data_IF_327165302500
#
_entry.id   IF_327165302500
#
_cell.length_a   1.000
_cell.length_b   1.000
_cell.length_c   1.000
_cell.angle_alpha   90.00
_cell.angle_beta   90.00
_cell.angle_gamma   90.00
#
_symmetry.space_group_name_H-M   'P 1'
#
loop_
_entity.id
_entity.type
_entity.pdbx_description
1 polymer ?
#
# COMPACT_ATOMS: atom_id res chain seq x y z
N UNK A 1 5.66 15.51 -2.40
CA UNK A 1 6.31 14.97 -3.32
C UNK A 1 5.50 15.23 -4.68
N UNK A 2 5.34 16.17 -5.04
CA UNK A 2 4.13 16.65 -6.35
C UNK A 2 4.36 16.41 -7.52
N UNK A 3 5.62 16.42 -7.42
CA UNK A 3 6.19 15.87 -9.15
C UNK A 3 5.39 15.22 -10.09
N UNK A 4 4.77 15.79 -11.17
CA UNK A 4 3.55 15.15 -11.96
C UNK A 4 2.18 14.61 -11.67
N UNK A 5 2.09 15.04 -9.93
CA UNK A 5 0.92 15.39 -9.83
C UNK A 5 0.27 16.04 -10.54
N UNK A 6 -1.25 16.05 -10.87
CA UNK A 6 -2.46 16.39 -11.60
C UNK A 6 -3.43 17.16 -10.44
N UNK A 7 -3.65 18.43 -10.18
CA UNK A 7 -4.88 19.13 -8.87
C UNK A 7 -5.55 20.02 -9.75
N UNK A 8 -6.65 19.36 -10.32
CA UNK A 8 -7.29 20.31 -10.16
C UNK A 8 -7.76 21.51 -9.03
N UNK A 9 -7.96 22.66 -9.09
CA UNK A 9 -8.15 23.86 -8.04
C UNK A 9 -9.21 24.59 -8.40
N UNK A 10 -9.81 24.59 -7.21
CA UNK A 10 -11.28 25.25 -7.42
C UNK A 10 -11.30 26.20 -6.86
N UNK A 11 -11.31 27.31 -7.20
CA UNK A 11 -10.95 29.24 -6.38
C UNK A 11 -13.02 29.53 -6.48
N UNK A 12 -13.48 29.53 -5.14
CA UNK A 12 -14.66 30.16 -4.81
C UNK A 12 -14.39 31.45 -4.09
N UNK A 13 -15.63 32.44 -4.74
CA UNK A 13 -15.85 33.85 -4.30
C UNK A 13 -14.90 34.22 -2.99
N UNK A 14 -14.12 35.04 -2.53
CA UNK A 14 -13.93 35.73 -1.45
C UNK A 14 -12.37 36.00 -1.26
N UNK A 15 -12.04 37.26 -0.16
CA UNK A 15 -10.60 38.07 -0.07
C UNK A 15 -9.65 37.27 0.00
N UNK A 16 -9.85 35.12 0.57
CA UNK A 16 -9.10 34.50 0.46
C UNK A 16 -8.24 33.78 -0.97
N UNK A 17 -8.99 34.25 -2.21
CA UNK A 17 -8.69 34.09 -3.31
C UNK A 17 -7.10 34.87 -3.57
N UNK A 18 -6.30 35.70 -2.93
CA UNK A 18 -5.22 35.97 -3.30
C UNK A 18 -4.34 34.92 -2.60
N UNK A 19 -4.57 33.94 -1.56
CA UNK A 19 -3.84 33.49 -0.92
C UNK A 19 -3.77 31.93 -2.06
N UNK A 20 -5.16 31.61 -3.26
CA UNK A 20 -4.85 30.70 -4.04
C UNK A 20 -4.35 31.08 -5.06
N UNK A 21 -3.79 32.20 -5.07
CA UNK A 21 -2.63 32.38 -6.71
C UNK A 21 -1.19 32.06 -5.52
N UNK A 22 -1.24 32.48 -4.47
CA UNK A 22 -0.16 32.19 -3.87
C UNK A 22 0.60 30.53 -4.14
N UNK A 23 -0.62 30.11 -3.94
CA UNK A 23 -0.56 28.45 -4.02
C UNK A 23 -0.65 27.53 -4.71
N UNK A 24 -1.01 28.49 -6.06
CA UNK A 24 -1.27 27.23 -7.59
C UNK A 24 0.45 28.25 -7.61
N UNK A 25 1.00 28.80 -7.54
CA UNK A 25 2.62 29.33 -8.01
C UNK A 25 3.28 28.31 -6.83
N UNK A 26 3.23 28.11 -6.00
CA UNK A 26 4.12 26.93 -4.74
C UNK A 26 3.66 25.69 -5.38
N UNK A 27 2.76 25.24 -5.15
CA UNK A 27 2.13 24.02 -6.06
C UNK A 27 3.02 23.83 -7.79
N UNK A 28 2.77 25.13 -8.40
CA UNK A 28 3.65 24.40 -9.82
C UNK A 28 5.02 24.72 -9.61
N UNK A 29 5.80 25.24 -8.29
CA UNK A 29 7.14 25.30 -8.02
C UNK A 29 7.22 23.78 -7.45
N UNK A 30 6.48 23.21 -6.68
CA UNK A 30 7.18 21.71 -6.46
C UNK A 30 6.92 20.45 -7.60
N UNK A 31 6.08 20.22 -9.07
CA UNK A 31 6.33 20.19 -9.59
C UNK A 31 4.67 19.69 -10.03
N UNK A 32 4.01 20.08 -9.31
CA UNK A 32 2.58 19.99 -9.73
C UNK A 32 2.17 20.03 -11.02
N UNK A 33 1.19 19.55 -12.04
CA UNK A 33 0.33 19.80 -12.78
C UNK A 33 -0.66 20.52 -12.55
N UNK A 34 -1.32 21.90 -12.28
CA UNK A 34 -2.05 22.29 -11.93
C UNK A 34 -3.09 23.36 -12.96
N UNK A 35 -4.26 22.99 -13.23
CA UNK A 35 -5.28 23.66 -13.90
C UNK A 35 -6.46 24.06 -13.04
N UNK A 36 -6.87 25.33 -13.19
CA UNK A 36 -7.82 26.17 -12.55
C UNK A 36 -9.14 26.44 -12.75
N UNK A 37 -9.93 26.26 -12.33
CA UNK A 37 -11.39 26.66 -12.65
C UNK A 37 -11.69 27.67 -11.22
N UNK A 38 -12.35 28.78 -11.60
CA UNK A 38 -13.06 29.67 -10.98
C UNK A 38 -14.08 29.89 -11.07
N UNK A 39 -15.25 30.34 -9.92
CA UNK A 39 -16.29 31.35 -10.01
C UNK A 39 -16.41 32.74 -10.07
N UNK A 40 -17.73 32.91 -10.60
CA UNK A 40 -17.78 34.72 -11.13
C UNK A 40 -17.46 35.12 -10.16
N UNK A 41 -18.02 34.55 -8.85
CA UNK A 41 -17.38 35.47 -7.77
C UNK A 41 -15.76 35.85 -6.99
N UNK A 42 -15.01 34.80 -7.19
CA UNK A 42 -13.96 34.73 -7.40
C UNK A 42 -12.89 35.89 -8.51
N UNK A 43 -13.18 35.40 -9.59
CA UNK A 43 -12.88 36.84 -10.87
C UNK A 43 -13.19 38.24 -10.45
N UNK A 44 -13.79 38.25 -9.68
CA UNK A 44 -13.89 40.05 -8.77
C UNK A 44 -12.75 40.08 -7.98
N UNK A 45 -11.95 39.18 -7.73
CA UNK A 45 -11.10 39.65 -6.76
C UNK A 45 -9.69 39.45 -7.30
N UNK A 46 -9.39 38.37 -7.86
CA UNK A 46 -8.29 37.92 -9.04
C UNK A 46 -9.03 37.74 -10.15
N UNK A 47 -7.75 38.47 -11.27
CA UNK A 47 -8.97 38.13 -12.46
C UNK A 47 -8.08 36.62 -13.23
N UNK A 48 -8.95 35.70 -14.06
CA UNK A 48 -8.15 34.58 -14.55
C UNK A 48 -6.52 34.54 -14.88
N UNK A 49 -6.29 35.72 -15.66
CA UNK A 49 -5.18 35.74 -16.32
C UNK A 49 -3.79 35.57 -15.18
N UNK A 50 -3.81 35.79 -14.15
CA UNK A 50 -3.34 35.70 -12.83
C UNK A 50 -3.29 33.99 -12.44
N UNK A 51 -4.03 33.76 -12.41
CA UNK A 51 -4.15 32.01 -12.52
C UNK A 51 -3.29 31.36 -13.58
N UNK A 52 -3.76 31.76 -14.85
CA UNK A 52 -3.12 31.11 -15.92
C UNK A 52 -1.55 31.23 -16.30
N UNK A 53 -0.99 32.80 -15.84
CA UNK A 53 0.35 32.90 -15.66
C UNK A 53 0.83 32.03 -14.77
N UNK A 54 0.45 31.45 -13.22
CA UNK A 54 1.07 31.04 -12.80
C UNK A 54 1.41 29.51 -12.82
N UNK A 55 -0.07 29.18 -13.25
CA UNK A 55 -0.19 27.61 -13.75
C UNK A 55 0.22 27.24 -14.80
N UNK A 56 0.57 28.07 -15.78
CA UNK A 56 1.06 27.59 -17.66
C UNK A 56 -0.06 27.13 -18.53
N UNK A 57 -1.51 27.12 -17.64
CA UNK A 57 -2.26 26.27 -18.09
C UNK A 57 -3.71 27.16 -18.10
N UNK A 58 -4.56 26.99 -19.24
CA UNK A 58 -6.23 27.57 -18.76
C UNK A 58 -6.63 27.14 -17.81
N UNK A 59 -7.57 28.86 -17.79
CA UNK A 59 -8.40 28.94 -16.48
C UNK A 59 -9.66 28.67 -16.82
N UNK A 60 -10.54 27.55 -16.52
CA UNK A 60 -11.93 27.53 -16.57
C UNK A 60 -12.93 28.51 -15.72
N UNK A 61 -14.06 28.92 -16.49
CA UNK A 61 -14.88 30.09 -15.58
C UNK A 61 -16.24 29.48 -15.83
N UNK A 62 -16.58 28.84 -16.64
CA UNK A 62 -18.09 29.08 -17.69
C UNK A 62 -18.35 27.30 -17.98
N UNK A 63 -19.29 26.76 -17.71
CA UNK A 63 -19.35 25.63 -18.51
C UNK A 63 -19.59 26.14 -19.80
N UNK A 64 -20.07 26.49 -20.72
CA UNK A 64 -20.14 26.75 -22.11
C UNK A 64 -19.05 26.98 -22.74
N UNK A 65 -18.22 27.62 -21.96
CA UNK A 65 -16.85 27.98 -22.27
C UNK A 65 -16.12 26.91 -22.93
N UNK A 66 -16.23 26.16 -23.88
CA UNK A 66 -15.19 25.14 -24.12
C UNK A 66 -13.70 25.42 -25.11
N UNK A 67 -12.30 25.15 -24.43
CA UNK A 67 -11.60 25.36 -24.55
C UNK A 67 -10.81 24.57 -25.78
N UNK A 68 -11.19 23.27 -25.89
CA UNK A 68 -11.17 22.52 -26.86
C UNK A 68 -12.55 21.59 -27.59
N UNK A 69 -12.86 22.02 -28.90
CA UNK A 69 -13.85 21.81 -29.30
C UNK A 69 -14.02 20.38 -29.04
N UNK A 70 -12.86 19.49 -28.83
CA UNK A 70 -13.13 17.70 -29.22
C UNK A 70 -13.51 17.16 -27.59
N UNK A 71 -13.24 18.07 -26.47
CA UNK A 71 -14.06 17.46 -25.12
C UNK A 71 -15.37 18.43 -24.51
N UNK A 72 -16.36 17.60 -23.39
CA UNK A 72 -16.50 18.42 -22.65
C UNK A 72 -15.29 19.13 -21.54
N UNK A 73 -15.88 20.41 -21.38
CA UNK A 73 -14.75 20.64 -20.60
C UNK A 73 -14.50 19.75 -18.64
N UNK A 74 -15.73 20.12 -18.54
CA UNK A 74 -16.16 19.59 -16.87
C UNK A 74 -15.88 17.99 -16.51
N UNK A 75 -16.43 17.16 -17.99
CA UNK A 75 -15.68 15.68 -17.83
C UNK A 75 -14.39 15.68 -17.93
N UNK A 76 -13.58 16.11 -19.00
CA UNK A 76 -12.35 16.51 -19.49
C UNK A 76 -11.24 16.66 -17.71
N UNK A 77 -11.69 17.56 -17.52
CA UNK A 77 -11.24 18.11 -16.15
C UNK A 77 -12.06 17.10 -14.86
N UNK A 78 -12.77 16.82 -14.49
CA UNK A 78 -13.19 15.41 -13.68
C UNK A 78 -12.00 14.26 -13.59
N UNK A 79 -12.19 13.47 -14.71
CA UNK A 79 -11.26 12.46 -15.07
C UNK A 79 -9.85 12.61 -15.29
N UNK A 80 -9.20 13.99 -15.36
CA UNK A 80 -8.07 14.31 -15.75
C UNK A 80 -7.45 14.27 -14.22
N UNK A 81 -7.80 14.84 -13.39
CA UNK A 81 -7.10 15.51 -12.00
C UNK A 81 -6.94 13.63 -10.97
N UNK A 82 -5.52 14.18 -10.48
CA UNK A 82 -5.13 13.12 -9.27
C UNK A 82 -5.92 13.66 -8.00
N UNK A 83 -6.63 14.65 -8.00
CA UNK A 83 -6.91 15.14 -6.60
C UNK A 83 -7.64 16.92 -7.07
N UNK A 84 -8.39 16.65 -6.27
CA UNK A 84 -9.82 17.99 -6.91
C UNK A 84 -9.20 19.05 -5.33
N UNK A 85 -9.08 20.05 -5.37
CA UNK A 85 -8.73 21.14 -4.29
C UNK A 85 -9.31 21.98 -4.52
N UNK A 86 -10.56 22.10 -3.72
CA UNK A 86 -11.40 23.54 -3.56
C UNK A 86 -10.56 24.41 -2.49
N UNK A 87 -10.18 25.46 -2.79
CA UNK A 87 -9.37 26.58 -1.70
C UNK A 87 -9.20 27.73 -2.51
N UNK A 88 -9.85 29.11 -2.14
CA UNK A 88 -10.78 28.88 -1.06
C UNK A 88 -12.27 28.11 -1.09
N UNK A 89 -12.52 27.69 -0.30
CA UNK A 89 -14.04 26.54 -0.28
C UNK A 89 -15.10 27.71 0.66
N UNK A 90 -16.14 28.63 -0.23
CA UNK A 90 -16.66 29.31 0.75
C UNK A 90 -18.01 28.69 1.10
N UNK A 91 -18.69 29.39 1.96
CA UNK A 91 -20.19 28.55 2.51
C UNK A 91 -21.04 27.95 1.20
N UNK A 92 -21.19 29.09 0.67
CA UNK A 92 -21.85 28.94 -0.68
C UNK A 92 -21.58 27.43 -1.03
N UNK A 93 -20.54 27.68 -1.83
CA UNK A 93 -19.87 26.46 -2.44
C UNK A 93 -19.97 24.74 -1.70
N UNK A 94 -19.58 25.31 -0.34
CA UNK A 94 -20.08 23.90 0.29
C UNK A 94 -21.86 23.87 0.33
N UNK A 95 -22.22 24.74 0.49
CA UNK A 95 -23.92 24.86 0.59
C UNK A 95 -24.49 23.52 -0.58
N UNK A 96 -24.34 24.19 -1.80
CA UNK A 96 -24.34 23.76 -3.33
C UNK A 96 -24.17 22.50 -3.30
N UNK A 97 -22.46 21.55 -3.15
CA UNK A 97 -22.03 20.58 -3.03
C UNK A 97 -22.96 19.78 -2.26
N UNK A 98 -23.35 20.20 -0.73
CA UNK A 98 -24.09 19.01 0.16
C UNK A 98 -24.92 18.40 -0.27
N UNK A 99 -25.88 19.54 -0.96
CA UNK A 99 -26.88 19.99 -1.79
C UNK A 99 -27.07 19.36 -3.03
N UNK A 100 -26.06 18.58 -3.74
CA UNK A 100 -26.14 18.53 -5.37
C UNK A 100 -26.45 19.42 -6.37
N UNK A 101 -26.05 20.69 -5.94
CA UNK A 101 -26.37 21.52 -7.19
C UNK A 101 -25.36 21.74 -7.73
N UNK A 102 -25.42 21.79 -9.15
CA UNK A 102 -24.39 21.97 -10.46
C UNK A 102 -24.81 22.87 -11.04
N UNK A 103 -24.39 23.94 -10.81
CA UNK A 103 -25.42 25.66 -11.53
C UNK A 103 -23.98 26.09 -12.36
N UNK A 104 -22.86 25.80 -11.87
CA UNK A 104 -21.39 26.58 -12.46
C UNK A 104 -20.72 25.58 -13.06
N UNK A 105 -19.37 25.71 -13.19
CA UNK A 105 -18.20 25.32 -13.73
C UNK A 105 -17.65 24.24 -12.53
N UNK A 106 -17.80 24.94 -11.57
CA UNK A 106 -17.00 24.23 -10.33
C UNK A 106 -17.59 22.75 -10.03
N UNK A 107 -19.21 23.73 -9.26
CA UNK A 107 -20.29 22.34 -8.99
C UNK A 107 -20.56 21.51 -9.98
N UNK A 108 -20.42 22.02 -11.49
CA UNK A 108 -20.64 20.34 -12.06
C UNK A 108 -19.29 19.57 -12.34
N UNK A 109 -18.16 19.77 -12.84
CA UNK A 109 -17.29 19.21 -12.36
C UNK A 109 -16.79 18.71 -11.03
N UNK A 110 -17.27 18.85 -9.66
CA UNK A 110 -17.05 18.58 -8.69
C UNK A 110 -18.28 16.91 -8.77
N UNK A 111 -19.21 17.28 -9.10
CA UNK A 111 -20.10 16.19 -8.96
C UNK A 111 -19.74 14.70 -10.27
N UNK A 112 -19.28 15.38 -10.90
CA UNK A 112 -18.88 14.24 -12.06
C UNK A 112 -17.04 13.35 -11.68
N UNK A 113 -16.38 14.27 -10.71
CA UNK A 113 -14.95 13.63 -10.87
C UNK A 113 -15.43 12.55 -9.33
N UNK A 114 -14.17 11.53 -9.70
CA UNK A 114 -13.93 9.95 -9.12
C UNK A 114 -12.87 10.06 -8.51
N UNK A 115 -11.89 11.89 -8.23
CA UNK A 115 -10.54 11.72 -7.52
C UNK A 115 -11.62 12.19 -6.75
N UNK A 116 -10.04 11.84 -5.56
CA UNK A 116 -10.16 12.59 -4.43
C UNK A 116 -10.74 14.49 -4.19
N UNK A 117 -11.77 14.81 -3.55
CA UNK A 117 -11.79 16.11 -3.25
C UNK A 117 -11.15 16.86 -1.73
N UNK A 118 -10.76 17.71 -1.90
CA UNK A 118 -10.55 17.92 -0.70
C UNK A 118 -11.09 19.56 -0.36
N UNK A 119 -11.29 20.25 0.53
CA UNK A 119 -12.30 21.63 0.63
C UNK A 119 -11.39 22.27 1.90
N UNK A 120 -10.75 23.36 1.47
CA UNK A 120 -10.22 24.02 2.92
C UNK A 120 -11.23 25.78 2.46
N UNK A 121 -12.19 25.32 3.81
CA UNK A 121 -13.01 26.66 4.19
C UNK A 121 -12.11 28.07 4.20
N UNK A 122 -13.00 28.92 3.83
CA UNK A 122 -12.61 30.71 4.53
C UNK A 122 -13.60 31.30 3.97
N UNK A 123 -14.25 31.55 4.93
CA UNK A 123 -15.25 32.26 5.68
C UNK A 123 -15.00 33.35 7.20
N UNK A 124 -15.74 33.95 7.19
CA UNK A 124 -16.12 34.41 8.51
C UNK A 124 -16.55 33.84 9.33
N UNK A 125 -15.94 33.83 11.07
CA UNK A 125 -16.00 32.70 11.88
C UNK A 125 -17.74 32.57 12.38
N UNK A 126 -18.43 33.54 12.23
CA UNK A 126 -19.56 32.82 12.41
C UNK A 126 -20.39 32.70 11.39
N UNK A 127 -20.26 32.89 10.44
CA UNK A 127 -20.74 31.36 9.21
C UNK A 127 -19.84 30.16 9.20
N UNK A 128 -18.71 30.37 9.98
CA UNK A 128 -17.67 29.14 9.65
C UNK A 128 -19.01 28.05 11.25
N UNK A 129 -19.01 28.88 12.32
CA UNK A 129 -19.51 28.22 13.32
C UNK A 129 -21.18 27.96 12.91
N UNK A 130 -21.62 28.68 12.05
CA UNK A 130 -23.06 28.66 11.72
C UNK A 130 -23.72 26.64 11.91
N UNK A 131 -24.42 26.20 12.63
CA UNK A 131 -24.97 25.18 12.54
C UNK A 131 -25.74 24.61 10.92
N UNK A 132 -26.23 25.36 9.94
CA UNK A 132 -26.33 24.83 8.71
C UNK A 132 -25.33 24.46 7.73
N UNK A 133 -23.93 25.60 7.88
CA UNK A 133 -22.83 25.29 7.41
C UNK A 133 -21.56 24.24 7.92
N UNK A 134 -22.00 23.98 9.14
CA UNK A 134 -21.72 22.42 9.71
C UNK A 134 -21.91 21.81 9.50
N UNK A 135 -23.44 21.19 9.07
CA UNK A 135 -24.23 20.29 9.07
C UNK A 135 -23.64 19.83 7.26
N UNK A 136 -23.76 20.89 6.83
CA UNK A 136 -23.02 20.71 5.37
C UNK A 136 -21.79 20.51 5.49
N UNK A 137 -20.58 20.53 6.01
CA UNK A 137 -19.54 19.77 6.14
C UNK A 137 -19.35 18.36 6.66
N UNK A 138 -20.45 18.13 7.42
CA UNK A 138 -20.13 17.25 8.16
C UNK A 138 -21.22 16.12 6.73
N UNK A 139 -22.02 16.38 6.55
CA UNK A 139 -22.31 15.53 5.23
C UNK A 139 -21.65 15.45 3.74
N UNK A 140 -20.93 16.51 3.65
CA UNK A 140 -19.80 16.04 3.08
C UNK A 140 -18.43 14.95 3.14
N UNK A 141 -18.15 14.96 4.69
CA UNK A 141 -17.34 14.18 5.26
C UNK A 141 -17.64 12.58 5.02
N UNK A 142 -19.16 12.83 5.70
CA UNK A 142 -19.86 11.43 5.62
C UNK A 142 -19.82 10.98 4.17
N UNK A 143 -19.37 11.86 2.83
CA UNK A 143 -19.87 11.75 1.52
C UNK A 143 -18.14 10.79 1.22
N UNK A 144 -17.43 11.11 1.93
CA UNK A 144 -15.50 10.98 1.56
C UNK A 144 -14.75 12.47 1.03
N UNK A 145 -15.52 13.09 1.12
CA UNK A 145 -15.12 14.50 1.18
C UNK A 145 -14.05 15.27 2.26
N UNK A 146 -12.49 15.05 2.04
CA UNK A 146 -11.43 15.85 3.02
C UNK A 146 -11.53 17.11 3.19
N UNK A 147 -11.56 17.50 4.80
CA UNK A 147 -11.74 18.72 4.93
C UNK A 147 -10.20 19.07 5.42
N UNK A 148 -9.60 20.34 4.95
CA UNK A 148 -8.10 21.19 5.80
C UNK A 148 -8.98 22.21 6.24
N UNK A 149 -8.93 21.94 7.77
CA UNK A 149 -9.22 23.01 8.51
C UNK A 149 -8.84 24.16 8.53
N UNK A 150 -9.47 25.54 8.37
CA UNK A 150 -9.06 26.65 8.65
C UNK A 150 -8.20 27.01 9.37
N UNK A 151 -7.24 27.92 9.49
CA UNK A 151 -6.60 28.03 10.25
C UNK A 151 -7.19 29.99 11.11
N UNK A 152 -6.43 29.73 12.67
CA UNK A 152 -6.72 31.02 13.33
C UNK A 152 -6.25 31.83 13.00
N UNK A 153 -6.74 33.30 12.45
CA UNK A 153 -6.06 34.26 12.87
C UNK A 153 -6.44 35.49 12.39
N UNK A 154 -5.86 36.57 12.33
CA UNK A 154 -6.58 38.39 11.71
C UNK A 154 -7.54 38.07 10.62
N UNK A 155 -9.04 38.07 10.99
CA UNK A 155 -9.93 38.24 9.83
C UNK A 155 -10.01 39.63 9.17
N UNK A 156 -10.49 39.46 7.75
CA UNK A 156 -10.94 40.77 7.16
C UNK A 156 -11.84 41.51 7.71
N UNK A 157 -12.54 41.10 8.26
CA UNK A 157 -13.53 41.83 9.05
C UNK A 157 -13.25 42.40 11.08
N UNK A 158 -11.97 42.32 11.13
CA UNK A 158 -11.61 42.68 12.63
C UNK A 158 -11.85 41.65 13.18
N UNK A 159 -12.02 40.49 13.17
CA UNK A 159 -11.75 39.66 14.56
C UNK A 159 -10.36 38.56 14.26
N UNK A 160 -10.28 38.25 15.57
CA UNK A 160 -9.23 36.96 15.74
C UNK A 160 -9.81 35.81 15.87
N UNK A 161 -9.80 34.36 14.88
CA UNK A 161 -10.97 33.84 14.93
C UNK A 161 -10.48 32.89 14.18
N UNK A 162 -11.10 31.74 13.83
CA UNK A 162 -10.78 30.46 13.44
C UNK A 162 -11.82 30.82 12.05
N UNK A 163 -11.52 30.42 10.41
CA UNK A 163 -11.95 30.70 9.77
C UNK A 163 -11.17 31.41 8.39
N UNK A 164 -9.73 31.81 8.49
CA UNK A 164 -9.13 31.96 7.38
C UNK A 164 -8.59 30.59 6.59
N UNK A 165 -8.58 30.96 5.36
CA UNK A 165 -7.95 29.99 4.34
C UNK A 165 -6.44 29.21 5.17
N UNK A 166 -6.38 27.99 5.04
CA UNK A 166 -5.08 27.86 5.90
C UNK A 166 -3.95 28.70 4.28
N UNK A 167 -2.75 27.80 5.75
CA UNK A 167 -1.41 28.91 4.77
C UNK A 167 -0.73 27.71 3.26
N UNK A 168 -0.94 28.22 2.47
CA UNK A 168 -0.39 27.70 0.88
C UNK A 168 0.87 26.64 1.29
N UNK A 169 1.44 26.53 1.93
CA UNK A 169 2.48 25.59 2.97
C UNK A 169 2.07 24.63 3.56
N UNK A 170 1.52 24.81 4.79
CA UNK A 170 0.40 23.65 5.23
C UNK A 170 -0.57 23.35 3.91
N UNK A 171 -1.05 23.81 3.04
CA UNK A 171 -2.21 22.85 2.49
C UNK A 171 -1.12 21.81 1.23
N UNK A 172 -0.03 22.30 0.69
CA UNK A 172 1.23 21.86 0.06
C UNK A 172 2.12 20.57 0.90
N UNK A 173 2.39 20.64 2.21
CA UNK A 173 2.37 19.78 3.04
C UNK A 173 1.41 18.37 3.60
N UNK A 174 0.32 18.88 3.55
CA UNK A 174 -0.75 17.71 3.67
C UNK A 174 -0.98 16.82 2.04
N UNK A 175 -1.13 17.74 1.22
CA UNK A 175 -1.24 17.10 0.09
C UNK A 175 0.13 16.10 -0.48
N UNK A 176 1.27 16.50 0.47
CA UNK A 176 2.71 15.65 -0.01
C UNK A 176 2.36 14.52 0.50
N UNK A 177 2.24 14.40 1.94
CA UNK A 177 1.68 13.40 2.64
C UNK A 177 0.80 12.50 2.55
N UNK A 178 -0.30 13.04 1.69
CA UNK A 178 -1.49 12.16 1.00
C UNK A 178 -1.24 11.48 -0.30
N UNK A 179 0.15 11.90 -1.11
CA UNK A 179 0.29 11.65 -2.29
C UNK A 179 1.59 10.89 -2.10
N UNK A 180 2.52 10.58 -0.77
CA UNK A 180 3.44 10.35 -0.09
C UNK A 180 3.05 8.38 -0.22
N UNK A 181 4.17 7.74 -0.70
CA UNK A 181 3.65 6.34 -0.53
C UNK A 181 4.08 6.09 0.77
N UNK A 182 2.78 5.82 1.76
CA UNK A 182 3.00 4.99 2.87
C UNK A 182 3.94 3.47 2.53
N UNK A 183 4.86 3.88 3.26
CA UNK A 183 5.94 3.07 3.95
C UNK A 183 5.55 2.89 5.35
N UNK A 184 4.87 1.98 5.84
CA UNK A 184 4.06 1.32 6.92
C UNK A 184 5.16 0.24 7.46
N UNK A 185 6.15 -0.46 6.48
CA UNK A 185 6.84 -1.19 7.51
C UNK A 185 8.68 -0.31 7.63
N UNK A 186 8.28 0.95 7.14
CA UNK A 186 9.60 1.57 7.23
C UNK A 186 10.24 1.42 8.90
N UNK A 187 11.56 0.71 8.57
CA UNK A 187 12.48 0.54 9.72
C UNK A 187 11.90 -0.81 10.49
N UNK A 188 11.31 -1.50 9.94
CA UNK A 188 10.74 -2.51 9.88
C UNK A 188 11.84 -3.88 9.50
N UNK A 189 12.50 -5.01 10.26
CA UNK A 189 13.44 -6.13 9.31
C UNK A 189 12.75 -6.86 9.27
N UNK A 190 12.50 -7.53 8.26
CA UNK A 190 11.40 -8.58 8.14
C UNK A 190 12.57 -10.04 7.19
N UNK A 191 12.79 -11.37 8.07
CA UNK A 191 13.42 -12.04 6.95
C UNK A 191 12.47 -13.05 6.51
N UNK A 192 12.51 -13.58 5.42
CA UNK A 192 11.93 -14.05 4.28
C UNK A 192 12.91 -15.89 3.87
N UNK A 193 12.18 -16.98 4.13
CA UNK A 193 12.62 -17.80 3.35
C UNK A 193 11.83 -18.20 2.10
N UNK A 194 12.93 -18.48 0.96
CA UNK A 194 12.03 -18.47 -0.50
C UNK A 194 12.39 -20.04 -0.84
N UNK A 195 11.94 -20.44 -2.23
CA UNK A 195 12.63 -21.71 -2.88
C UNK A 195 12.14 -23.12 -2.08
N UNK A 196 12.84 -24.11 -3.42
CA UNK A 196 13.04 -25.25 -2.34
C UNK A 196 14.67 -25.66 -2.07
N UNK A 197 14.70 -26.75 -0.73
CA UNK A 197 16.01 -27.08 -0.57
C UNK A 197 16.41 -28.04 -1.47
N UNK A 198 17.69 -28.82 -1.67
CA UNK A 198 18.34 -29.74 -2.35
C UNK A 198 19.02 -30.62 -1.50
N UNK A 199 18.96 -31.78 -1.10
CA UNK A 199 19.11 -32.49 0.04
C UNK A 199 20.04 -33.71 -1.09
N UNK A 200 21.36 -33.23 -1.10
CA UNK A 200 22.39 -34.25 -1.73
C UNK A 200 22.25 -35.54 -1.29
N UNK A 201 22.17 -36.62 -2.70
CA UNK A 201 22.83 -37.95 -2.27
C UNK A 201 23.95 -38.39 -2.71
N UNK A 202 24.52 -37.90 -3.75
CA UNK A 202 25.69 -37.95 -4.72
C UNK A 202 26.13 -36.49 -5.31
N UNK A 203 27.61 -36.38 -5.71
CA UNK A 203 27.59 -34.97 -6.52
C UNK A 203 26.94 -34.76 -7.80
N UNK A 204 26.31 -35.74 -7.95
CA UNK A 204 25.62 -35.54 -9.40
C UNK A 204 23.70 -35.38 -9.18
N UNK A 205 23.51 -35.85 -8.05
CA UNK A 205 22.03 -36.17 -7.61
C UNK A 205 21.51 -35.49 -6.53
N UNK A 206 20.17 -35.05 -6.87
CA UNK A 206 19.78 -34.61 -5.12
C UNK A 206 18.37 -34.76 -5.48
N UNK A 207 17.65 -34.88 -3.91
CA UNK A 207 16.42 -35.16 -3.77
C UNK A 207 16.30 -33.20 -3.10
N UNK A 208 14.41 -32.62 -4.04
CA UNK A 208 14.27 -31.64 -3.74
C UNK A 208 12.79 -31.35 -3.81
N UNK A 209 11.90 -30.45 -3.79
CA UNK A 209 10.49 -29.87 -3.77
C UNK A 209 10.53 -29.11 -5.01
N UNK A 210 9.33 -29.30 -5.51
CA UNK A 210 8.55 -28.60 -6.71
C UNK A 210 8.30 -27.21 -6.49
N UNK A 211 8.72 -26.56 -5.23
CA UNK A 211 8.66 -25.14 -5.10
C UNK A 211 9.29 -24.21 -6.48
N UNK A 212 9.15 -23.21 -6.76
CA UNK A 212 10.11 -22.55 -7.74
C UNK A 212 10.05 -20.78 -7.13
N UNK A 213 9.64 -20.83 -5.53
CA UNK A 213 10.22 -19.65 -4.75
C UNK A 213 9.32 -18.09 -5.17
N UNK A 214 8.79 -18.12 -6.39
CA UNK A 214 7.78 -17.13 -6.86
C UNK A 214 7.22 -16.13 -5.78
N UNK A 215 6.33 -17.13 -4.65
CA UNK A 215 5.59 -16.35 -3.52
C UNK A 215 6.48 -15.84 -2.57
N UNK A 216 7.73 -16.51 -1.84
CA UNK A 216 8.29 -15.64 -1.11
C UNK A 216 9.47 -14.74 -1.96
N UNK A 217 9.76 -14.48 -3.18
CA UNK A 217 10.09 -13.59 -3.87
C UNK A 217 9.15 -12.56 -3.91
N UNK A 218 7.69 -12.12 -4.05
CA UNK A 218 6.82 -11.56 -4.67
C UNK A 218 6.69 -10.62 -3.22
N UNK A 219 6.66 -12.25 -1.96
CA UNK A 219 6.64 -10.97 -0.29
C UNK A 219 8.01 -10.49 -0.19
N UNK A 220 8.77 -10.70 -0.65
CA UNK A 220 10.50 -9.61 -0.72
C UNK A 220 9.88 -8.63 -1.24
N UNK A 221 9.71 -8.78 -2.45
CA UNK A 221 9.02 -7.63 -3.53
C UNK A 221 8.65 -6.23 -2.79
N UNK A 222 7.38 -6.72 -2.37
CA UNK A 222 5.79 -6.12 -1.88
C UNK A 222 6.87 -5.91 -0.24
N UNK A 223 7.36 -6.21 0.40
CA UNK A 223 7.84 -5.86 1.47
C UNK A 223 9.29 -4.17 1.67
N UNK A 224 9.65 -4.71 0.51
CA UNK A 224 10.93 -3.75 0.69
C UNK A 224 10.15 -2.47 -0.20
N UNK A 225 9.00 -2.31 -1.17
CA UNK A 225 8.32 -1.65 -1.59
C UNK A 225 7.78 -0.56 -0.62
N UNK A 226 7.24 -1.38 0.66
CA UNK A 226 6.47 -0.72 1.80
C UNK A 226 7.81 -0.08 2.80
N UNK A 227 9.06 -0.04 2.20
CA UNK A 227 10.08 0.34 3.18
C UNK A 227 10.35 -0.54 4.26
N UNK A 228 10.76 -1.77 4.38
CA UNK A 228 10.88 -2.86 4.67
C UNK A 228 12.80 -3.10 4.86
N UNK A 229 13.57 -3.39 5.62
CA UNK A 229 14.65 -3.67 5.28
C UNK A 229 14.60 -5.63 5.45
N UNK A 230 14.96 -5.90 4.26
CA UNK A 230 14.69 -7.17 3.99
C UNK A 230 15.32 -8.07 3.81
N UNK A 231 15.73 -9.33 4.45
CA UNK A 231 16.10 -10.66 4.12
C UNK A 231 16.04 -11.86 3.39
N UNK A 232 15.95 -11.94 2.44
CA UNK A 232 15.63 -13.20 1.76
C UNK A 232 16.58 -14.42 1.66
N UNK A 233 16.40 -15.09 2.34
CA UNK A 233 17.60 -16.96 2.39
C UNK A 233 16.62 -17.58 1.61
N UNK A 234 17.39 -17.45 0.28
CA UNK A 234 16.21 -18.28 -0.48
C UNK A 234 17.20 -19.77 -1.39
N UNK A 235 16.20 -20.81 -0.97
CA UNK A 235 17.05 -21.93 -1.71
C UNK A 235 17.34 -21.60 -3.48
N UNK A 236 18.26 -22.62 -4.08
CA UNK A 236 17.99 -22.56 -5.56
C UNK A 236 16.75 -22.64 -6.57
N UNK A 237 16.66 -21.45 -7.25
CA UNK A 237 15.50 -21.15 -7.95
C UNK A 237 15.92 -20.37 -9.25
N UNK A 238 15.52 -19.87 -10.10
CA UNK A 238 15.92 -19.87 -11.62
C UNK A 238 14.88 -18.12 -11.85
N UNK A 239 14.80 -17.33 -10.40
CA UNK A 239 14.25 -16.30 -10.79
C UNK A 239 15.46 -15.24 -10.19
N UNK A 240 15.25 -14.04 -11.15
CA UNK A 240 16.17 -13.12 -10.71
C UNK A 240 15.72 -12.63 -9.06
N UNK A 241 17.54 -11.69 -8.50
CA UNK A 241 17.00 -11.19 -7.25
C UNK A 241 16.45 -10.06 -7.04
N UNK A 242 15.37 -10.04 -6.33
CA UNK A 242 14.60 -8.57 -5.71
C UNK A 242 15.34 -7.54 -5.75
N UNK A 243 15.28 -6.27 -6.30
CA UNK A 243 15.79 -5.46 -5.69
C UNK A 243 15.89 -4.46 -4.50
N UNK A 244 16.36 -4.10 -3.84
CA UNK A 244 16.72 -3.70 -2.82
C UNK A 244 16.33 -5.03 -1.30
N UNK A 245 16.68 -5.82 -1.62
CA UNK A 245 16.33 -7.05 -0.49
C UNK A 245 18.25 -7.50 -0.65
N UNK A 246 18.23 -7.49 0.40
CA UNK A 246 19.48 -8.49 0.83
C UNK A 246 19.39 -10.15 0.97
N UNK A 247 19.93 -10.85 -0.46
CA UNK A 247 19.87 -12.34 -0.70
C UNK A 247 20.99 -13.23 -0.45
N UNK A 248 20.48 -14.33 0.71
CA UNK A 248 21.51 -15.15 0.93
C UNK A 248 21.26 -16.36 0.25
N UNK A 249 21.81 -16.64 -0.46
CA UNK A 249 21.40 -18.23 -1.31
C UNK A 249 22.09 -19.30 -0.08
N UNK A 250 21.31 -20.57 -0.36
CA UNK A 250 21.47 -21.58 0.36
C UNK A 250 21.27 -22.84 -0.08
N UNK A 251 21.71 -24.10 -0.38
CA UNK A 251 21.63 -25.02 -0.85
C UNK A 251 20.43 -25.99 -0.07
N UNK A 252 20.99 -26.79 1.03
CA UNK A 252 20.26 -27.74 2.01
C UNK A 252 19.57 -26.90 3.18
N UNK A 253 18.23 -27.71 3.42
CA UNK A 253 17.82 -27.31 4.98
C UNK A 253 18.60 -26.70 5.88
N UNK A 254 19.69 -27.39 6.43
CA UNK A 254 20.63 -27.25 7.46
C UNK A 254 21.50 -25.91 6.71
N UNK A 255 21.57 -25.31 5.67
CA UNK A 255 22.55 -23.81 5.13
C UNK A 255 21.09 -23.09 5.46
N UNK A 256 19.84 -23.64 5.22
CA UNK A 256 19.13 -22.28 5.14
C UNK A 256 18.35 -22.16 6.65
N UNK A 257 18.06 -23.24 7.73
CA UNK A 257 18.45 -23.64 9.18
C UNK A 257 19.69 -21.85 10.06
N UNK A 258 20.45 -22.82 9.59
CA UNK A 258 22.05 -21.55 9.73
C UNK A 258 21.84 -20.19 9.46
N UNK A 259 21.46 -19.80 8.15
CA UNK A 259 21.17 -18.83 7.40
C UNK A 259 20.33 -17.91 8.34
N UNK A 260 19.17 -18.29 9.10
CA UNK A 260 18.15 -18.00 9.44
C UNK A 260 18.18 -17.51 11.12
N UNK A 261 19.05 -18.52 11.29
CA UNK A 261 19.49 -18.19 13.70
C UNK A 261 20.44 -17.06 12.97
N UNK A 262 21.05 -17.04 12.04
CA UNK A 262 22.20 -16.08 11.72
C UNK A 262 21.64 -14.90 12.31
N UNK A 263 20.49 -14.64 11.67
CA UNK A 263 19.95 -13.17 11.55
C UNK A 263 18.44 -13.10 12.30
N UNK A 264 18.00 -13.84 13.22
CA UNK A 264 16.32 -14.41 13.61
C UNK A 264 16.69 -13.21 15.08
N UNK A 265 17.62 -13.04 15.59
CA UNK A 265 17.62 -11.83 17.01
C UNK A 265 17.31 -10.70 16.76
N UNK A 266 17.59 -10.46 15.21
CA UNK A 266 17.16 -9.15 15.02
C UNK A 266 16.47 -8.84 13.99
N UNK A 267 15.65 -9.60 13.56
CA UNK A 267 14.20 -9.13 13.03
C UNK A 267 12.98 -8.80 13.84
N UNK A 268 12.35 -8.02 13.10
CA UNK A 268 11.06 -7.99 13.46
C UNK A 268 9.67 -9.30 13.18
N UNK A 269 10.14 -9.55 12.55
CA UNK A 269 8.87 -10.57 11.55
C UNK A 269 10.30 -10.98 10.61
N UNK A 270 9.32 -12.91 10.55
CA UNK A 270 9.82 -14.04 10.17
C UNK A 270 8.97 -14.63 9.16
N UNK A 271 8.88 -14.81 7.81
CA UNK A 271 8.05 -15.31 7.01
C UNK A 271 8.53 -16.55 6.21
N UNK A 272 8.17 -17.79 7.00
CA UNK A 272 8.73 -18.92 6.01
C UNK A 272 7.83 -19.96 5.24
N UNK A 273 8.10 -19.24 4.12
CA UNK A 273 7.96 -19.94 2.56
C UNK A 273 8.39 -20.89 1.92
N UNK A 274 9.56 -21.26 2.27
CA UNK A 274 10.42 -22.29 1.62
C UNK A 274 9.71 -23.43 1.94
N UNK A 275 9.75 -24.46 0.52
CA UNK A 275 9.61 -25.75 0.92
C UNK A 275 11.19 -26.62 0.98
N UNK A 276 11.01 -26.60 2.61
CA UNK A 276 12.41 -27.35 2.96
C UNK A 276 12.16 -28.76 3.11
N UNK A 277 12.95 -29.64 2.17
CA UNK A 277 12.32 -30.84 3.24
C UNK A 277 12.32 -31.39 4.40
N UNK A 278 11.41 -32.40 4.37
CA UNK A 278 11.05 -32.91 5.80
C UNK A 278 12.67 -34.38 6.09
N UNK A 279 12.88 -34.52 5.02
CA UNK A 279 14.19 -36.00 4.70
C UNK A 279 14.92 -35.75 3.84
N UNK A 280 16.27 -36.06 4.51
CA UNK A 280 17.52 -36.12 3.81
C UNK A 280 18.44 -37.35 3.56
N UNK A 281 18.87 -37.58 2.86
CA UNK A 281 19.73 -38.96 2.70
C UNK A 281 20.23 -38.87 3.73
N UNK A 282 20.29 -40.31 4.71
CA UNK A 282 21.04 -40.28 5.73
C UNK A 282 22.92 -40.17 5.60
N UNK A 283 22.92 -41.02 4.70
CA UNK A 283 24.49 -40.84 3.89
C UNK A 283 24.84 -39.87 2.92
N UNK A 284 25.41 -39.38 2.50
CA UNK A 284 26.02 -38.42 1.26
C UNK A 284 27.21 -39.04 0.80
N UNK A 285 27.02 -39.43 -0.62
CA UNK A 285 28.02 -39.86 -1.45
C UNK A 285 29.25 -39.50 -2.19
N UNK A 286 30.44 -39.38 -1.92
CA UNK A 286 31.33 -38.67 -1.95
C UNK A 286 31.59 -38.68 -4.07
N UNK A 287 31.32 -40.15 -4.27
CA UNK A 287 31.76 -40.59 -5.75
C UNK A 287 29.93 -40.35 -6.36
N UNK A 288 29.63 -40.44 -7.68
CA UNK A 288 28.37 -40.65 -8.03
C UNK A 288 28.20 -42.15 -8.21
N UNK A 289 27.28 -42.84 -7.37
CA UNK A 289 26.72 -43.88 -7.49
C UNK A 289 26.51 -44.52 -8.98
N UNK A 290 27.42 -45.79 -8.70
CA UNK A 290 27.09 -46.57 -10.33
C UNK A 290 25.64 -47.35 -10.19
N UNK A 291 25.34 -47.47 -11.26
CA UNK A 291 24.28 -48.57 -11.68
C UNK A 291 25.04 -50.08 -10.98
N UNK A 292 24.09 -50.56 -9.86
CA UNK A 292 24.49 -52.08 -9.80
C UNK A 292 23.34 -52.86 -9.80
N UNK A 293 23.24 -53.87 -10.29
CA UNK A 293 21.92 -55.32 -10.50
C UNK A 293 21.39 -55.12 -9.40
N UNK A 294 20.10 -54.80 -9.55
CA UNK A 294 18.85 -54.98 -7.95
C UNK A 294 18.56 -53.26 -8.28
N UNK A 295 17.47 -53.34 -7.57
CA UNK A 295 17.12 -52.02 -6.75
C UNK A 295 18.12 -50.85 -6.05
N UNK A 296 18.26 -49.69 -6.07
CA UNK A 296 18.85 -49.13 -5.08
C UNK A 296 17.99 -48.70 -4.03
N UNK A 297 18.50 -48.92 -2.41
CA UNK A 297 17.88 -48.30 -1.47
C UNK A 297 18.74 -47.10 -0.87
N UNK A 298 17.77 -45.98 -0.46
CA UNK A 298 18.51 -44.89 -0.20
C UNK A 298 18.18 -44.75 1.33
N UNK A 299 18.75 -44.58 2.46
CA UNK A 299 18.18 -44.54 4.09
C UNK A 299 17.76 -43.04 4.24
N UNK A 300 16.63 -42.32 4.22
CA UNK A 300 16.34 -40.82 4.75
C UNK A 300 16.74 -41.04 6.43
N UNK A 301 17.07 -39.96 6.61
CA UNK A 301 16.52 -39.09 8.28
C UNK A 301 16.44 -37.77 8.45
N UNK A 302 15.00 -37.49 9.39
CA UNK A 302 14.64 -35.96 9.41
C UNK A 302 15.41 -35.39 9.27
N UNK A 303 15.37 -34.04 8.45
CA UNK A 303 15.35 -32.68 8.52
C UNK A 303 14.80 -32.32 9.86
N UNK A 304 15.67 -30.99 10.53
CA UNK A 304 15.00 -29.97 11.52
C UNK A 304 14.26 -29.01 10.91
N UNK A 305 13.03 -29.04 11.71
CA UNK A 305 11.88 -28.52 11.47
C UNK A 305 12.34 -26.41 11.98
N UNK A 306 12.72 -26.10 11.01
CA UNK A 306 13.23 -24.29 11.19
C UNK A 306 12.00 -23.85 11.43
N UNK A 307 10.74 -23.92 11.36
CA UNK A 307 9.44 -22.95 11.83
C UNK A 307 9.39 -23.52 13.44
N UNK A 308 9.38 -25.33 13.84
CA UNK A 308 9.34 -25.13 15.38
C UNK A 308 10.46 -24.94 16.20
N UNK A 309 11.28 -24.86 15.26
CA UNK A 309 12.95 -23.95 15.98
C UNK A 309 12.57 -22.68 16.85
N UNK A 310 12.92 -21.36 15.52
CA UNK A 310 11.91 -20.78 15.48
C UNK A 310 11.09 -20.30 16.84
N UNK A 311 9.86 -20.95 16.38
CA UNK A 311 9.01 -20.81 17.12
C UNK A 311 8.94 -21.12 19.08
N UNK A 312 10.01 -22.22 18.87
CA UNK A 312 10.78 -22.13 20.82
C UNK A 312 11.71 -21.41 21.47
N UNK A 313 12.08 -20.39 20.13
CA UNK A 313 12.89 -19.16 20.09
C UNK A 313 12.62 -18.30 20.37
N UNK A 314 11.67 -18.40 20.18
CA UNK A 314 10.38 -16.72 19.86
C UNK A 314 10.34 -15.91 21.23
N UNK A 315 11.02 -14.64 20.96
CA UNK A 315 10.66 -13.75 21.82
C UNK A 315 9.69 -12.59 21.27
N UNK A 316 10.04 -11.15 20.84
CA UNK A 316 9.17 -10.35 20.21
C UNK A 316 8.60 -10.90 18.70
N UNK A 317 9.40 -11.59 18.60
CA UNK A 317 9.24 -11.37 16.48
C UNK A 317 8.11 -11.80 16.37
N UNK A 318 7.60 -11.32 14.86
CA UNK A 318 5.91 -12.25 14.33
C UNK A 318 6.55 -13.38 13.55
N UNK A 319 5.99 -14.13 13.65
CA UNK A 319 6.22 -15.73 12.88
C UNK A 319 5.42 -15.91 12.36
N UNK A 320 5.40 -16.25 10.67
CA UNK A 320 4.11 -16.66 9.51
C UNK A 320 4.96 -17.89 9.31
N UNK A 321 4.05 -19.00 8.98
CA UNK A 321 4.71 -19.92 8.06
C UNK A 321 3.60 -20.26 7.22
N UNK A 322 4.10 -21.16 6.59
CA UNK A 322 3.03 -21.46 5.40
C UNK A 322 3.09 -22.83 4.98
N UNK A 323 1.85 -23.54 4.62
CA UNK A 323 1.27 -24.84 4.55
C UNK A 323 0.47 -24.87 3.53
N UNK A 324 0.86 -25.98 2.94
CA UNK A 324 0.73 -26.69 1.83
C UNK A 324 -0.25 -27.91 1.91
N UNK A 325 -1.42 -27.61 1.99
CA UNK A 325 -2.42 -28.91 2.10
C UNK A 325 -3.34 -29.06 1.19
N UNK A 326 -3.86 -30.54 1.18
CA UNK A 326 -4.86 -31.12 -0.02
C UNK A 326 -5.85 -31.73 0.68
N UNK A 327 -6.15 -31.60 2.10
CA UNK A 327 -7.15 -32.10 2.79
C UNK A 327 -7.14 -31.49 4.11
N UNK A 328 -8.26 -31.24 4.58
CA UNK A 328 -8.18 -31.18 6.38
C UNK A 328 -7.81 -29.56 6.38
N UNK A 329 -7.53 -28.61 5.71
CA UNK A 329 -6.78 -27.26 5.47
C UNK A 329 -6.34 -26.81 6.64
N UNK A 330 -7.82 -26.27 7.27
CA UNK A 330 -8.30 -25.38 8.74
C UNK A 330 -7.57 -26.58 9.97
N UNK A 331 -7.77 -27.70 10.46
CA UNK A 331 -7.39 -28.58 11.18
C UNK A 331 -5.87 -28.36 11.36
N UNK A 332 -5.26 -28.90 10.26
CA UNK A 332 -3.86 -28.70 10.23
C UNK A 332 -3.45 -27.03 10.39
N UNK A 333 -3.92 -26.12 9.68
CA UNK A 333 -3.27 -24.90 9.84
C UNK A 333 -3.27 -24.50 11.29
N UNK A 334 -4.65 -24.62 12.19
CA UNK A 334 -4.52 -24.50 13.24
C UNK A 334 -3.33 -25.03 14.42
N UNK A 335 -3.34 -26.20 14.10
CA UNK A 335 -2.60 -27.38 14.69
C UNK A 335 -1.17 -26.65 14.26
N UNK A 336 -0.91 -26.66 13.19
CA UNK A 336 0.76 -25.56 13.02
C UNK A 336 0.73 -24.25 13.78
N UNK A 337 -0.20 -23.60 14.02
CA UNK A 337 -0.15 -22.50 14.74
C UNK A 337 0.15 -22.48 16.05
N UNK A 338 -0.17 -23.96 16.39
CA UNK A 338 -0.05 -23.70 18.26
C UNK A 338 1.21 -24.66 18.19
N UNK A 339 1.26 -25.60 17.79
CA UNK A 339 2.66 -26.76 17.37
C UNK A 339 3.94 -25.22 17.29
N UNK A 340 3.51 -25.07 16.59
CA UNK A 340 4.93 -24.04 15.96
C UNK A 340 5.20 -22.81 16.52
N UNK A 341 4.25 -22.44 17.30
CA UNK A 341 3.88 -20.88 18.36
C UNK A 341 4.18 -19.92 17.10
N UNK A 342 3.18 -19.95 16.30
CA UNK A 342 3.58 -19.10 14.90
C UNK A 342 2.43 -17.92 15.15
N UNK A 343 2.38 -16.32 14.58
CA UNK A 343 1.14 -15.57 15.01
C UNK A 343 0.43 -15.90 13.75
N UNK A 344 0.54 -16.32 12.45
CA UNK A 344 -0.11 -16.78 11.34
C UNK A 344 0.44 -17.85 10.80
N UNK A 345 -0.83 -18.60 9.98
CA UNK A 345 -0.61 -19.96 9.00
C UNK A 345 -0.92 -19.54 7.57
N UNK A 346 -0.28 -19.31 6.70
CA UNK A 346 -0.98 -19.36 4.99
C UNK A 346 -0.95 -20.36 4.62
N UNK A 347 -2.56 -20.89 4.55
CA UNK A 347 -2.65 -22.22 3.92
C UNK A 347 -3.10 -21.83 2.47
N UNK A 348 -2.01 -22.48 1.59
CA UNK A 348 -2.63 -22.50 0.38
C UNK A 348 -2.70 -23.55 -0.08
N UNK A 349 -4.13 -23.81 -0.59
CA UNK A 349 -4.83 -24.79 -1.89
C UNK A 349 -4.46 -25.36 -3.02
N UNK A 350 -3.27 -26.62 -2.66
CA UNK A 350 -2.70 -27.11 -4.01
C UNK A 350 -3.40 -27.65 -5.21
N UNK A 351 -4.76 -28.15 -4.64
CA UNK A 351 -5.77 -28.32 -5.59
C UNK A 351 -6.51 -28.14 -6.85
N UNK A 352 -6.69 -26.52 -5.86
CA UNK A 352 -7.49 -25.73 -6.51
C UNK A 352 -7.14 -25.11 -8.07
N UNK A 353 -7.56 -25.16 -9.30
CA UNK A 353 -7.56 -24.79 -10.42
C UNK A 353 -6.55 -23.26 -10.49
N UNK A 354 -5.47 -23.02 -11.00
CA UNK A 354 -4.65 -22.00 -10.65
C UNK A 354 -3.80 -21.57 -10.10
N UNK A 355 -4.01 -22.66 -8.98
CA UNK A 355 -3.69 -22.39 -7.67
C UNK A 355 -2.48 -23.56 -7.58
N UNK A 356 -1.09 -23.22 -7.21
CA UNK A 356 0.22 -23.99 -7.08
C UNK A 356 1.36 -23.77 -6.96
N UNK A 357 2.51 -24.16 -6.93
CA UNK A 357 4.05 -24.14 -7.04
C UNK A 357 4.35 -23.63 -8.27
N UNK A 358 4.06 -23.81 -9.13
CA UNK A 358 4.47 -23.08 -10.49
C UNK A 358 3.66 -22.26 -11.14
N UNK A 359 2.19 -21.90 -10.81
CA UNK A 359 1.55 -21.01 -11.36
C UNK A 359 1.58 -19.45 -10.76
N UNK A 360 1.30 -18.51 -11.31
CA UNK A 360 1.67 -16.98 -11.21
C UNK A 360 0.98 -16.27 -9.98
N UNK A 361 -0.59 -17.17 -9.84
CA UNK A 361 -1.74 -16.90 -9.08
C UNK A 361 -1.51 -17.59 -8.01
N UNK A 362 -2.60 -17.61 -6.82
CA UNK A 362 -2.63 -19.03 -6.13
C UNK A 362 -4.11 -18.42 -5.13
N UNK A 363 -4.84 -19.01 -4.11
CA UNK A 363 -5.64 -19.15 -3.49
C UNK A 363 -5.25 -19.77 -2.26
N UNK A 364 -5.22 -18.67 -0.99
CA UNK A 364 -4.91 -19.03 0.18
C UNK A 364 -6.33 -18.98 1.37
N UNK A 365 -5.99 -18.86 2.23
CA UNK A 365 -5.80 -18.85 3.25
C UNK A 365 -5.53 -18.45 4.56
N UNK A 366 -5.73 -17.35 5.00
CA UNK A 366 -4.82 -16.92 6.55
C UNK A 366 -5.36 -17.23 7.76
N UNK A 367 -5.04 -18.19 8.78
CA UNK A 367 -5.50 -18.39 10.09
C UNK A 367 -4.28 -17.78 11.07
N UNK A 368 -4.93 -16.78 12.01
CA UNK A 368 -4.30 -15.37 12.88
C UNK A 368 -4.49 -16.51 14.03
N UNK A 369 -3.35 -15.97 15.51
CA UNK A 369 -3.66 -17.07 16.31
C UNK A 369 -4.24 -15.91 17.08
N UNK A 370 -4.85 -14.89 17.10
CA UNK A 370 -6.49 -14.07 17.71
C UNK A 370 -7.34 -15.04 17.01
N UNK A 371 -7.19 -15.61 16.14
CA UNK A 371 -8.99 -16.66 15.99
C UNK A 371 -9.34 -16.18 14.23
N UNK A 372 -8.82 -15.15 14.10
CA UNK A 372 -9.37 -14.43 12.60
C UNK A 372 -8.90 -15.39 11.62
N UNK A 373 -9.81 -15.51 10.51
CA UNK A 373 -9.86 -16.28 9.51
C UNK A 373 -10.32 -15.43 8.23
N UNK A 374 -9.01 -15.43 7.04
CA UNK A 374 -9.11 -14.66 5.89
C UNK A 374 -9.07 -15.62 5.12
N UNK A 375 -9.97 -15.39 4.25
CA UNK A 375 -9.90 -16.58 2.56
C UNK A 375 -9.78 -15.24 1.58
N UNK A 376 -8.97 -15.28 0.83
CA UNK A 376 -9.12 -14.55 -0.26
C UNK A 376 -9.13 -15.44 -1.60
N UNK A 377 -9.90 -14.68 -2.80
CA UNK A 377 -10.07 -15.63 -4.05
C UNK A 377 -8.59 -15.55 -4.44
N UNK A 378 -8.90 -16.21 -6.11
CA UNK A 378 -7.56 -16.47 -6.71
C UNK A 378 -7.03 -15.00 -6.91
N UNK A 379 -5.82 -14.78 -6.60
CA UNK A 379 -5.32 -13.86 -6.54
C UNK A 379 -3.67 -13.84 -7.49
N UNK A 380 -3.12 -12.81 -7.80
CA UNK A 380 -1.70 -12.64 -8.49
C UNK A 380 -0.80 -13.19 -6.73
N UNK A 381 0.42 -13.82 -7.01
CA UNK A 381 1.36 -13.66 -6.13
C UNK A 381 1.71 -12.40 -5.56
N UNK A 382 1.72 -11.41 -6.30
CA UNK A 382 2.08 -9.91 -5.68
C UNK A 382 0.68 -9.77 -4.86
N UNK A 383 -0.64 -10.03 -5.33
CA UNK A 383 -1.37 -9.47 -4.43
C UNK A 383 -2.02 -10.22 -3.21
N UNK A 384 -1.50 -11.31 -3.43
CA UNK A 384 -1.55 -12.33 -2.08
C UNK A 384 -0.30 -11.50 -0.95
N UNK A 385 1.03 -11.47 -1.75
CA UNK A 385 1.86 -10.70 -1.06
C UNK A 385 1.28 -9.50 0.04
N UNK A 386 0.62 -8.72 -0.95
CA UNK A 386 0.08 -7.46 -0.51
C UNK A 386 -0.55 -7.90 1.23
N UNK A 387 -1.62 -8.58 0.60
CA UNK A 387 -2.73 -9.23 1.96
C UNK A 387 -1.99 -9.61 2.59
N UNK A 388 -0.79 -10.23 3.18
CA UNK A 388 -0.21 -11.07 3.98
C UNK A 388 0.99 -9.58 4.94
N UNK A 389 1.53 -9.67 3.64
CA UNK A 389 1.73 -7.77 4.25
C UNK A 389 1.04 -6.92 5.28
N UNK A 390 -0.37 -6.49 4.72
CA UNK A 390 -1.10 -6.13 5.80
C UNK A 390 -1.75 -6.58 6.73
N UNK A 391 -1.68 -7.59 6.91
CA UNK A 391 -1.90 -8.30 8.09
C UNK A 391 -0.81 -8.07 8.82
N UNK A 392 0.14 -8.32 8.34
CA UNK A 392 1.62 -8.29 9.19
C UNK A 392 1.82 -6.49 9.91
N UNK A 393 1.60 -5.94 9.43
CA UNK A 393 1.45 -4.31 9.40
C UNK A 393 0.18 -4.19 10.75
N UNK A 394 -0.82 -4.62 10.85
CA UNK A 394 -2.28 -4.37 11.34
C UNK A 394 -1.29 -5.51 12.84
N UNK A 395 -0.90 -6.33 12.68
CA UNK A 395 -0.35 -7.26 14.01
C UNK A 395 0.72 -6.18 14.72
N UNK A 396 1.63 -5.90 14.00
CA UNK A 396 2.67 -4.96 14.42
C UNK A 396 2.70 -3.54 15.11
N UNK A 397 1.10 -2.98 14.68
CA UNK A 397 0.32 -2.01 14.95
C UNK A 397 -0.30 -2.67 16.69
N UNK A 398 -0.84 -3.63 16.87
CA UNK A 398 -1.23 -4.02 17.76
C UNK A 398 -0.35 -4.15 19.44
N UNK A 399 0.59 -4.52 18.85
CA UNK A 399 2.12 -5.13 19.88
C UNK A 399 2.26 -3.93 20.32
N UNK A 400 2.04 -2.68 19.80
CA UNK A 400 2.60 -1.30 20.14
C UNK A 400 1.79 -0.61 21.38
N UNK A 401 0.75 -1.26 21.39
CA UNK A 401 -0.35 -1.03 22.57
C UNK A 401 -0.51 -1.44 24.02
#
# INVERSE_FOLDING_TARGET
MLKGKKILLCVTGGIAVFKAAALTSKLTQAGAIVKVMMSESAMKFVTPLTFQALSRHDVYTDTFDEKDSAVIAHIDLADWADVVLVAPATANCIGKLASGIADDMITTTLLATTAPVWIAPAMNVHMYENKIVQKNMMTLKELGYTFIEPGEGFLACGYVAKGRLEEPEAIIARLEEAFSEKKPLQGKRILITAGPTREKIDPVRFMTNFSSGKMGYAIAEEAAKLGADVILVSGPTALNMPLHVTTIQVESAQDMLEAVLQHYQNVDVVIKTAAVADYRPKYVHDNKMKKKNGDAVIEFERTVDILKTLGAMKDKQLLIGFAAETTNVEEYATKKLREKNANMIVANDVKAQGAGFGTDTNIVTMYRKDGEVIELPLLTKKEVAREILKQIEMMLEDDRL
#
